data_IF_441786174196
#
_entry.id   IF_441786174196
#
_cell.length_a   1.000
_cell.length_b   1.000
_cell.length_c   1.000
_cell.angle_alpha   90.00
_cell.angle_beta   90.00
_cell.angle_gamma   90.00
#
_symmetry.space_group_name_H-M   'P 1'
#
loop_
_entity.id
_entity.type
_entity.pdbx_description
1 polymer ?
#
# COMPACT_ATOMS: atom_id res chain seq x y z
N UNK A 1 -11.56 44.40 30.17
CA UNK A 1 -11.18 43.29 29.25
C UNK A 1 -12.25 43.08 27.69
N UNK A 2 -11.87 43.68 26.82
CA UNK A 2 -12.52 43.80 25.33
C UNK A 2 -12.57 42.35 24.74
N UNK A 3 -14.32 42.07 24.38
CA UNK A 3 -14.01 40.87 23.91
C UNK A 3 -13.63 41.13 22.19
N UNK A 4 -12.53 40.03 22.02
CA UNK A 4 -12.03 39.69 20.72
C UNK A 4 -13.05 39.38 19.89
N UNK A 5 -13.68 40.16 18.64
CA UNK A 5 -14.38 40.06 17.99
C UNK A 5 -13.93 38.69 16.70
N UNK A 6 -15.08 37.79 16.66
CA UNK A 6 -14.69 36.63 15.23
C UNK A 6 -13.76 36.86 14.20
N UNK A 7 -14.04 38.12 14.37
CA UNK A 7 -12.94 38.82 12.68
C UNK A 7 -10.89 38.84 12.92
N UNK A 8 -11.09 39.17 14.84
CA UNK A 8 -9.54 39.17 14.74
C UNK A 8 -8.54 37.67 15.07
N UNK A 9 -9.81 36.53 14.60
CA UNK A 9 -8.99 35.17 15.32
C UNK A 9 -9.31 34.96 13.69
N UNK A 10 -9.84 35.50 12.42
CA UNK A 10 -9.60 34.69 11.25
C UNK A 10 -8.37 35.30 10.59
N UNK A 11 -7.46 34.00 9.83
CA UNK A 11 -6.12 34.47 9.46
C UNK A 11 -6.37 34.61 8.24
N UNK A 12 -6.18 36.32 7.66
CA UNK A 12 -6.76 36.31 6.21
C UNK A 12 -5.62 36.06 5.21
N UNK A 13 -6.14 35.51 3.94
CA UNK A 13 -5.57 34.68 2.82
C UNK A 13 -3.98 35.53 2.63
N UNK A 14 -3.87 37.09 2.91
CA UNK A 14 -2.97 37.86 2.91
C UNK A 14 -1.84 37.62 3.99
N UNK A 15 -2.24 36.98 5.38
CA UNK A 15 -1.04 36.67 6.39
C UNK A 15 -0.78 35.57 6.23
N UNK A 16 -1.44 34.34 5.56
CA UNK A 16 -1.14 33.04 4.91
C UNK A 16 -0.47 32.99 3.44
N UNK A 17 -0.62 33.87 2.66
CA UNK A 17 0.38 33.88 1.52
C UNK A 17 1.95 34.83 2.14
N UNK A 18 1.45 35.95 2.84
CA UNK A 18 2.94 36.38 3.53
C UNK A 18 3.91 35.27 4.29
N UNK A 19 3.05 34.20 5.09
CA UNK A 19 3.78 33.17 5.72
C UNK A 19 4.87 32.41 4.77
N UNK A 20 3.70 32.34 3.36
CA UNK A 20 4.50 30.94 2.26
C UNK A 20 5.34 32.14 1.74
N UNK A 21 5.63 33.52 1.63
CA UNK A 21 6.90 33.56 0.37
C UNK A 21 8.35 33.66 0.94
N UNK A 22 8.21 33.04 2.06
CA UNK A 22 9.67 32.46 2.53
C UNK A 22 10.28 31.04 2.51
N UNK A 23 9.15 29.86 1.68
CA UNK A 23 9.47 28.72 1.80
C UNK A 23 8.64 28.47 0.32
N UNK A 24 8.84 28.83 -0.66
CA UNK A 24 8.14 28.54 -1.82
C UNK A 24 8.66 27.10 -2.63
N UNK A 25 7.76 26.08 -1.45
CA UNK A 25 7.54 24.72 -1.93
C UNK A 25 6.24 24.46 -3.01
N UNK A 26 5.54 25.37 -3.05
CA UNK A 26 4.18 24.51 -3.70
C UNK A 26 3.60 24.30 -2.97
N UNK A 27 3.18 23.81 -1.75
CA UNK A 27 2.30 23.45 -0.89
C UNK A 27 1.20 23.81 -0.62
N UNK A 28 1.33 25.67 -1.13
CA UNK A 28 -0.09 26.36 -0.54
C UNK A 28 -1.11 25.82 -1.96
N UNK A 29 -0.33 25.60 -3.02
CA UNK A 29 -1.39 24.68 -3.68
C UNK A 29 -2.20 23.36 -4.20
N UNK A 30 -1.70 22.87 -2.68
CA UNK A 30 -2.34 21.53 -2.77
C UNK A 30 -3.87 21.91 -1.62
N UNK A 31 -3.95 23.44 -0.79
CA UNK A 31 -5.05 23.49 0.00
C UNK A 31 -6.16 24.06 -1.14
N UNK A 32 -6.99 23.41 -1.12
CA UNK A 32 -8.31 23.39 -1.94
C UNK A 32 -9.69 23.66 -1.13
N UNK A 33 -10.36 24.01 -1.77
CA UNK A 33 -11.91 24.48 -1.18
C UNK A 33 -12.57 23.32 -1.23
N UNK A 34 -13.52 22.60 -0.18
CA UNK A 34 -14.45 22.02 -0.62
C UNK A 34 -15.09 21.60 -1.90
N UNK A 35 -15.36 22.90 -2.79
CA UNK A 35 -16.29 22.42 -3.32
C UNK A 35 -15.35 22.23 -5.09
N UNK A 36 -14.40 22.08 -4.78
CA UNK A 36 -13.19 21.76 -5.88
C UNK A 36 -13.02 20.15 -5.78
N UNK A 37 -13.68 19.82 -4.69
CA UNK A 37 -13.71 18.49 -4.57
C UNK A 37 -15.58 17.69 -5.51
N UNK A 38 -16.51 18.43 -5.26
CA UNK A 38 -17.52 17.91 -5.64
C UNK A 38 -17.72 16.65 -6.59
N UNK A 39 -16.79 16.88 -8.17
CA UNK A 39 -16.38 15.44 -8.96
C UNK A 39 -16.25 14.31 -7.82
N UNK A 40 -14.94 14.49 -7.04
CA UNK A 40 -14.44 13.88 -6.30
C UNK A 40 -15.28 13.18 -5.30
N UNK A 41 -16.29 13.53 -4.82
CA UNK A 41 -17.14 13.17 -3.84
C UNK A 41 -18.40 12.65 -4.59
N UNK A 42 -18.87 13.44 -5.84
CA UNK A 42 -20.14 12.27 -6.52
C UNK A 42 -19.87 11.12 -6.90
N UNK A 43 -18.50 10.91 -7.09
CA UNK A 43 -17.70 9.64 -7.92
C UNK A 43 -17.29 9.05 -6.24
N UNK A 44 -17.10 8.92 -5.43
CA UNK A 44 -17.32 8.45 -4.14
C UNK A 44 -18.40 7.68 -4.19
N UNK A 45 -19.81 8.49 -4.09
CA UNK A 45 -20.90 7.97 -3.99
C UNK A 45 -21.64 6.97 -5.08
N UNK A 46 -20.78 7.35 -6.64
CA UNK A 46 -21.69 6.76 -7.42
C UNK A 46 -20.76 5.55 -7.85
N UNK A 47 -19.35 5.36 -7.97
CA UNK A 47 -18.45 4.29 -8.11
C UNK A 47 -18.77 2.86 -6.91
N UNK A 48 -18.72 3.74 -5.81
CA UNK A 48 -18.75 2.59 -4.93
C UNK A 48 -18.36 2.31 -3.06
N UNK A 49 -19.45 2.31 -2.71
CA UNK A 49 -19.46 1.91 -1.84
C UNK A 49 -19.44 0.30 -1.82
N UNK A 50 -19.06 -0.37 -2.90
CA UNK A 50 -19.11 -1.84 -3.94
C UNK A 50 -18.10 -1.93 -4.17
N UNK A 51 -17.05 -0.94 -4.62
CA UNK A 51 -15.76 -0.87 -5.49
C UNK A 51 -14.19 -1.87 -4.23
N UNK A 52 -13.76 -2.13 -5.06
CA UNK A 52 -12.38 -2.81 -4.63
C UNK A 52 -12.38 -4.73 -4.64
N UNK A 53 -11.31 -5.49 -4.80
CA UNK A 53 -10.62 -6.46 -4.61
C UNK A 53 -11.52 -7.41 -4.06
N UNK A 54 -12.09 -8.73 -4.46
CA UNK A 54 -12.77 -9.78 -3.36
C UNK A 54 -11.71 -10.48 -2.72
N UNK A 55 -11.87 -10.48 -1.61
CA UNK A 55 -10.65 -11.44 -1.01
C UNK A 55 -10.99 -13.13 -1.11
N UNK A 56 -10.43 -14.11 -0.71
CA UNK A 56 -10.67 -15.51 -1.20
C UNK A 56 -11.91 -16.23 -0.16
N UNK A 57 -12.44 -15.00 0.65
CA UNK A 57 -13.38 -15.75 1.92
C UNK A 57 -14.63 -15.47 1.37
N UNK A 58 -15.50 -16.56 0.84
CA UNK A 58 -16.86 -16.31 0.38
C UNK A 58 -17.86 -15.13 1.50
N UNK A 59 -17.73 -15.86 2.56
CA UNK A 59 -18.47 -15.25 3.72
C UNK A 59 -18.54 -13.75 4.12
N UNK A 60 -17.12 -13.02 3.64
CA UNK A 60 -16.13 -11.65 3.89
C UNK A 60 -16.29 -10.88 2.61
N UNK A 61 -16.79 -11.89 1.48
CA UNK A 61 -16.75 -10.90 -0.03
C UNK A 61 -17.57 -9.82 -0.02
N UNK A 62 -18.63 -9.84 0.32
CA UNK A 62 -19.90 -8.86 0.29
C UNK A 62 -19.50 -7.58 1.15
N UNK A 63 -19.11 -7.93 2.27
CA UNK A 63 -18.84 -7.28 3.44
C UNK A 63 -17.55 -6.01 3.26
N UNK A 64 -15.93 -7.04 2.98
CA UNK A 64 -15.18 -6.69 3.00
C UNK A 64 -14.41 -6.61 1.83
N UNK A 65 -13.85 -5.46 0.95
CA UNK A 65 -13.14 -5.40 -0.06
C UNK A 65 -11.65 -4.79 0.02
N UNK A 66 -10.66 -5.12 -0.41
CA UNK A 66 -9.29 -4.32 -0.58
C UNK A 66 -9.37 -3.51 -1.81
N UNK A 67 -9.63 -2.18 -0.99
CA UNK A 67 -9.88 -0.93 -2.32
C UNK A 67 -8.43 -0.69 -2.01
N UNK A 68 -8.28 0.61 -3.91
CA UNK A 68 -7.27 1.08 -3.98
C UNK A 68 -7.19 2.82 -3.14
N UNK A 69 -6.14 2.93 -3.05
CA UNK A 69 -5.82 4.12 -2.34
C UNK A 69 -5.98 3.41 -0.25
N UNK A 70 -6.34 1.99 -0.12
CA UNK A 70 -6.35 1.85 1.76
C UNK A 70 -4.69 1.15 1.69
N UNK A 71 -4.81 1.63 3.25
CA UNK A 71 -3.89 0.40 3.82
C UNK A 71 -4.15 -0.64 4.88
N UNK A 72 -3.64 -1.83 4.62
CA UNK A 72 -4.43 -3.07 4.93
C UNK A 72 -3.15 -3.43 6.05
N UNK A 73 -2.91 -3.64 7.27
CA UNK A 73 -2.52 -4.01 8.43
C UNK A 73 -2.56 -5.42 8.67
N UNK A 74 -1.76 -6.40 8.76
CA UNK A 74 -1.45 -7.61 9.22
C UNK A 74 -0.39 -7.71 10.30
N UNK A 75 -1.16 -7.95 11.59
CA UNK A 75 -0.69 -8.05 12.86
C UNK A 75 -0.35 -9.10 13.43
N UNK A 76 0.19 -9.97 14.23
CA UNK A 76 0.25 -11.20 14.91
C UNK A 76 1.54 -11.36 15.15
N UNK A 77 1.64 -12.66 16.44
CA UNK A 77 2.81 -12.98 16.55
C UNK A 77 3.96 -13.76 15.57
N UNK A 78 4.92 -13.68 15.86
CA UNK A 78 6.12 -14.54 14.97
C UNK A 78 6.04 -15.99 14.87
N UNK A 79 5.78 -16.15 13.75
CA UNK A 79 5.43 -18.06 13.44
C UNK A 79 3.86 -18.06 13.47
N UNK A 80 3.06 -17.81 13.38
CA UNK A 80 1.76 -18.10 13.43
C UNK A 80 0.96 -17.65 11.71
N UNK A 81 1.92 -17.58 10.71
CA UNK A 81 1.63 -18.10 9.58
C UNK A 81 1.31 -16.78 9.03
N UNK A 82 1.50 -15.25 9.48
CA UNK A 82 1.25 -14.27 8.34
C UNK A 82 1.16 -14.49 7.18
N UNK A 83 2.78 -14.61 6.74
CA UNK A 83 3.28 -14.57 5.33
C UNK A 83 2.70 -15.58 4.97
N UNK A 84 2.15 -17.21 5.19
CA UNK A 84 0.95 -17.69 4.09
C UNK A 84 0.24 -17.13 4.05
N UNK A 85 -0.63 -16.85 5.48
CA UNK A 85 -2.28 -16.04 5.09
C UNK A 85 -1.99 -15.25 3.77
N UNK A 86 -0.55 -14.17 4.10
CA UNK A 86 -0.72 -12.76 3.28
C UNK A 86 -0.82 -13.47 1.67
N UNK A 87 0.12 -14.86 1.56
CA UNK A 87 0.46 -15.29 0.19
C UNK A 87 -0.48 -16.36 -0.41
N UNK A 88 -1.81 -16.96 0.62
CA UNK A 88 -2.82 -17.32 -0.28
C UNK A 88 -3.79 -16.09 -0.47
N UNK A 89 -3.93 -15.21 0.33
CA UNK A 89 -4.60 -13.54 -0.43
C UNK A 89 -3.98 -13.49 -1.60
N UNK A 90 -2.80 -13.21 -1.57
CA UNK A 90 -2.15 -12.29 -2.69
C UNK A 90 -2.17 -13.37 -3.98
N UNK A 91 -2.30 -14.79 -3.97
CA UNK A 91 -3.08 -15.68 -5.29
C UNK A 91 -4.11 -15.65 -5.86
N UNK A 92 -5.08 -14.61 -5.07
CA UNK A 92 -6.47 -14.65 -4.89
C UNK A 92 -6.90 -13.46 -5.90
N UNK A 93 -6.04 -12.27 -5.14
CA UNK A 93 -6.06 -10.86 -5.46
C UNK A 93 -5.11 -10.65 -6.88
N UNK A 94 -4.00 -11.10 -6.79
CA UNK A 94 -2.91 -11.13 -8.20
C UNK A 94 -3.77 -11.45 -9.47
N UNK A 95 -4.97 -12.64 -9.30
CA UNK A 95 -5.84 -12.86 -10.80
C UNK A 95 -7.09 -11.39 -11.24
N UNK A 96 -6.89 -10.63 -10.09
CA UNK A 96 -8.07 -9.14 -10.68
C UNK A 96 -6.99 -8.55 -10.69
N UNK A 97 -5.91 -7.98 -10.04
CA UNK A 97 -4.88 -7.14 -10.61
C UNK A 97 -3.33 -7.04 -10.24
N UNK A 98 -2.50 -6.61 -11.31
CA UNK A 98 -1.17 -6.76 -10.68
C UNK A 98 -1.01 -6.49 -8.95
N UNK A 99 0.43 -7.37 -8.83
CA UNK A 99 0.51 -7.26 -7.56
C UNK A 99 2.29 -7.25 -7.21
N UNK A 100 2.91 -6.67 -6.55
CA UNK A 100 4.51 -6.75 -6.04
C UNK A 100 4.29 -6.89 -4.99
N UNK A 101 5.31 -8.22 -4.50
CA UNK A 101 5.58 -8.58 -3.17
C UNK A 101 7.29 -8.17 -2.66
N UNK A 102 7.15 -7.06 -1.67
CA UNK A 102 8.71 -7.21 -1.09
C UNK A 102 8.36 -7.69 0.19
N UNK A 103 9.38 -9.20 0.02
CA UNK A 103 9.01 -9.88 1.01
C UNK A 103 10.96 -9.46 1.81
N UNK A 104 11.15 -9.34 3.03
CA UNK A 104 12.44 -8.61 3.72
C UNK A 104 12.84 -9.87 4.70
N UNK A 105 11.80 -11.12 4.73
CA UNK A 105 11.95 -12.31 5.90
C UNK A 105 12.33 -13.10 4.87
N UNK A 106 11.96 -13.30 3.79
CA UNK A 106 11.39 -14.38 3.27
C UNK A 106 12.52 -14.37 1.49
N UNK A 107 13.25 -14.97 1.19
CA UNK A 107 14.12 -14.62 -0.27
C UNK A 107 13.03 -15.04 -1.20
N UNK A 108 13.09 -14.46 -2.48
CA UNK A 108 11.94 -14.95 -3.82
C UNK A 108 11.40 -15.73 -3.95
N UNK A 109 12.33 -17.03 -4.20
CA UNK A 109 12.35 -18.71 -4.37
C UNK A 109 11.60 -18.97 -3.02
N UNK A 110 11.51 -18.84 -2.06
CA UNK A 110 11.06 -19.09 -0.42
C UNK A 110 9.70 -18.79 -0.40
N UNK A 111 9.28 -18.05 -1.33
CA UNK A 111 7.77 -17.24 -1.47
C UNK A 111 7.39 -17.70 -2.26
N UNK A 112 8.04 -17.68 -3.65
CA UNK A 112 7.77 -18.70 -4.76
C UNK A 112 7.00 -19.80 -4.72
N UNK A 113 8.29 -20.88 -3.48
CA UNK A 113 7.97 -21.74 -3.52
C UNK A 113 7.07 -22.30 -2.42
N UNK A 114 6.31 -21.44 -1.63
CA UNK A 114 5.42 -21.63 -0.69
C UNK A 114 4.16 -21.17 -1.29
N UNK A 115 4.23 -20.46 -2.19
CA UNK A 115 3.09 -20.51 -2.96
C UNK A 115 2.37 -21.24 -4.06
N UNK A 116 3.50 -21.63 -4.49
CA UNK A 116 3.49 -23.03 -5.42
C UNK A 116 2.68 -24.61 -4.50
N UNK A 117 3.48 -24.64 -3.46
CA UNK A 117 2.64 -25.51 -2.65
C UNK A 117 1.39 -25.28 -2.24
N UNK A 118 0.87 -24.07 -2.08
CA UNK A 118 -0.55 -23.43 -1.58
C UNK A 118 -1.80 -23.64 -2.90
N UNK A 119 -0.85 -23.73 -3.88
CA UNK A 119 -2.22 -23.99 -5.40
C UNK A 119 -2.09 -25.12 -5.73
N UNK A 120 -1.88 -26.28 -4.77
CA UNK A 120 -1.79 -27.66 -5.36
C UNK A 120 -1.29 -29.09 -4.73
N UNK A 121 0.61 -28.99 -5.00
CA UNK A 121 1.13 -29.70 -4.43
C UNK A 121 2.43 -29.64 -3.43
N UNK A 122 2.28 -30.56 -2.33
CA UNK A 122 3.35 -30.27 -1.20
C UNK A 122 4.52 -30.77 -2.00
N UNK A 123 5.03 -31.06 -2.69
CA UNK A 123 6.00 -31.43 -3.59
C UNK A 123 5.82 -31.36 -5.27
N UNK A 124 5.73 -30.33 -5.93
CA UNK A 124 5.74 -30.03 -6.94
C UNK A 124 6.48 -30.36 -8.09
N UNK A 125 6.91 -30.72 -9.26
CA UNK A 125 7.14 -30.97 -9.94
C UNK A 125 7.89 -29.88 -11.07
N UNK A 126 8.79 -30.24 -11.56
CA UNK A 126 9.48 -29.10 -12.71
C UNK A 126 8.36 -28.81 -13.82
N UNK A 127 7.74 -29.65 -14.44
CA UNK A 127 6.38 -28.77 -15.39
C UNK A 127 5.16 -28.10 -14.72
N UNK A 128 4.98 -28.78 -13.56
CA UNK A 128 3.92 -27.73 -12.72
C UNK A 128 4.60 -26.74 -12.53
N UNK A 129 5.80 -26.64 -11.56
CA UNK A 129 6.43 -24.66 -11.41
C UNK A 129 6.52 -23.96 -12.41
N UNK A 130 7.17 -24.92 -13.56
CA UNK A 130 6.77 -23.84 -14.67
C UNK A 130 5.76 -22.98 -15.47
N UNK A 131 4.84 -23.81 -15.34
CA UNK A 131 3.73 -23.85 -15.69
C UNK A 131 3.06 -23.04 -14.48
N UNK A 132 3.08 -22.99 -13.06
CA UNK A 132 2.46 -22.26 -12.03
C UNK A 132 3.21 -20.68 -12.21
N UNK A 133 4.72 -20.69 -12.62
CA UNK A 133 5.10 -19.12 -12.79
C UNK A 133 5.02 -18.53 -13.42
N UNK A 134 4.79 -19.25 -14.90
CA UNK A 134 4.44 -18.92 -16.29
C UNK A 134 2.87 -17.76 -16.15
N UNK A 135 1.84 -18.34 -15.07
CA UNK A 135 0.84 -17.57 -15.54
C UNK A 135 0.83 -16.87 -14.06
N UNK A 136 1.89 -16.75 -13.42
CA UNK A 136 2.13 -15.23 -12.15
C UNK A 136 2.78 -14.30 -13.00
N UNK A 137 3.66 -14.60 -14.23
CA UNK A 137 4.50 -13.85 -15.19
C UNK A 137 4.23 -12.81 -15.18
N UNK A 138 2.67 -12.15 -15.44
CA UNK A 138 2.24 -10.57 -16.25
C UNK A 138 1.60 -10.28 -14.76
N UNK A 139 1.44 -10.72 -13.72
CA UNK A 139 0.85 -10.55 -12.50
C UNK A 139 1.15 -9.84 -11.12
N UNK A 140 2.48 -10.70 -11.20
CA UNK A 140 3.18 -10.88 -10.10
C UNK A 140 4.58 -10.19 -10.37
N UNK A 141 5.07 -9.11 -9.15
CA UNK A 141 6.85 -8.75 -9.21
C UNK A 141 7.40 -9.11 -7.79
N UNK A 142 8.42 -9.17 -7.79
CA UNK A 142 9.08 -9.46 -6.62
C UNK A 142 9.85 -8.61 -6.60
N UNK A 143 10.32 -7.70 -5.45
CA UNK A 143 11.12 -7.29 -4.85
C UNK A 143 12.26 -7.94 -3.82
N UNK A 144 13.26 -8.17 -4.86
CA UNK A 144 14.45 -8.52 -4.76
C UNK A 144 15.96 -7.67 -4.10
N UNK A 145 15.86 -6.66 -3.18
CA UNK A 145 17.17 -6.29 -2.90
C UNK A 145 18.19 -7.11 -2.37
N UNK A 146 19.01 -6.51 -3.16
CA UNK A 146 20.64 -6.71 -3.27
C UNK A 146 20.80 -6.03 -1.45
N UNK A 147 21.27 -6.18 -0.26
CA UNK A 147 21.50 -5.94 0.84
C UNK A 147 20.53 -5.39 1.88
N UNK A 148 21.21 -4.27 2.54
CA UNK A 148 20.07 -3.51 2.83
C UNK A 148 18.80 -2.64 2.38
N UNK A 149 18.01 -2.51 2.73
CA UNK A 149 16.74 -1.13 2.41
C UNK A 149 16.83 -0.50 3.40
N UNK A 150 16.84 0.32 2.87
CA UNK A 150 15.53 1.72 3.56
C UNK A 150 14.41 1.85 3.07
N UNK A 151 13.65 2.90 3.77
CA UNK A 151 12.11 3.04 3.80
C UNK A 151 12.22 4.06 1.98
N UNK A 152 12.97 4.88 2.21
CA UNK A 152 13.02 5.51 0.95
C UNK A 152 13.11 4.81 -0.01
N UNK A 153 13.93 3.95 -0.37
CA UNK A 153 14.43 2.80 -1.53
C UNK A 153 13.18 1.99 -1.88
N UNK A 154 12.52 1.60 -0.61
CA UNK A 154 11.30 1.01 -0.47
C UNK A 154 9.92 1.75 -1.45
N UNK A 155 9.83 3.20 -1.15
CA UNK A 155 9.10 4.08 -1.67
C UNK A 155 9.17 4.63 -3.05
N UNK A 156 10.81 4.59 -3.75
CA UNK A 156 10.92 4.68 -4.87
C UNK A 156 10.40 3.51 -5.84
N UNK A 157 10.54 2.38 -5.31
CA UNK A 157 10.46 0.99 -5.73
C UNK A 157 8.30 0.87 -6.00
N UNK A 158 7.67 1.41 -5.03
CA UNK A 158 6.17 1.39 -4.81
C UNK A 158 6.05 2.34 -5.99
N UNK A 159 6.51 3.39 -5.93
CA UNK A 159 6.28 4.39 -7.09
C UNK A 159 6.57 4.03 -8.77
N UNK A 160 7.58 3.26 -8.73
CA UNK A 160 7.80 2.56 -10.19
C UNK A 160 7.31 1.38 -10.66
N UNK A 161 6.92 0.37 -9.70
CA UNK A 161 6.14 -0.22 -9.81
C UNK A 161 4.33 0.28 -10.28
N UNK A 162 4.31 1.11 -9.26
CA UNK A 162 2.65 1.55 -9.69
C UNK A 162 2.67 2.15 -11.20
N UNK A 163 3.35 2.89 -11.51
CA UNK A 163 3.56 3.82 -12.60
C UNK A 163 4.30 3.44 -13.89
N UNK A 164 5.34 2.28 -13.85
CA UNK A 164 5.57 1.79 -14.94
C UNK A 164 5.17 0.49 -15.49
N UNK A 165 4.35 -0.39 -14.12
CA UNK A 165 4.09 -1.82 -14.12
C UNK A 165 3.06 -1.63 -14.56
N UNK A 166 2.61 -0.72 -13.59
CA UNK A 166 0.31 -0.95 -13.79
C UNK A 166 0.08 -1.62 -12.26
N UNK A 167 1.24 -1.65 -11.67
CA UNK A 167 1.04 -2.71 -10.22
C UNK A 167 0.06 -1.74 -9.17
N UNK A 168 -1.22 -2.64 -8.74
CA UNK A 168 -1.74 -1.61 -8.21
C UNK A 168 -1.96 -2.32 -6.29
N UNK A 169 -1.52 -3.04 -6.39
CA UNK A 169 -1.70 -4.07 -4.92
C UNK A 169 0.03 -3.96 -4.28
N UNK A 170 0.43 -3.80 -3.69
CA UNK A 170 1.55 -3.89 -2.87
C UNK A 170 1.84 -4.92 -1.81
N UNK A 171 2.69 -5.29 -1.06
CA UNK A 171 2.73 -6.14 -0.30
C UNK A 171 4.06 -6.27 0.43
N UNK A 172 4.50 -5.68 1.43
CA UNK A 172 5.86 -5.25 2.47
C UNK A 172 5.72 -5.99 3.74
N UNK A 173 6.38 -7.04 3.59
CA UNK A 173 6.49 -8.17 4.57
C UNK A 173 8.04 -8.37 5.06
N UNK A 174 8.62 -7.73 6.34
CA UNK A 174 7.61 -7.41 7.12
C UNK A 174 8.55 -5.60 7.19
N UNK A 175 7.42 -4.42 7.70
CA UNK A 175 7.85 -3.03 7.79
C UNK A 175 9.15 -3.01 8.66
N UNK A 176 9.50 -3.90 9.86
CA UNK A 176 10.50 -4.06 10.58
C UNK A 176 11.58 -3.85 10.24
N UNK A 177 12.01 -4.42 9.11
CA UNK A 177 13.46 -4.83 8.06
C UNK A 177 13.44 -3.51 7.24
N UNK A 178 12.39 -2.36 6.88
CA UNK A 178 12.83 -1.66 5.92
C UNK A 178 13.19 -0.30 7.04
N UNK A 179 13.96 -0.70 7.49
CA UNK A 179 15.02 0.62 7.92
C UNK A 179 14.01 1.76 8.86
N UNK A 180 13.30 1.19 9.04
CA UNK A 180 12.21 2.02 10.25
C UNK A 180 12.65 2.17 11.14
N UNK A 181 13.77 2.75 12.23
CA UNK A 181 14.24 2.23 13.22
C UNK A 181 13.16 3.02 14.45
N UNK A 182 13.08 2.61 15.80
CA UNK A 182 12.34 2.42 16.47
C UNK A 182 12.26 4.30 17.22
N UNK A 183 13.78 4.67 17.04
CA UNK A 183 14.07 6.27 17.24
C UNK A 183 13.20 7.00 16.41
N UNK A 184 12.83 6.70 15.08
CA UNK A 184 12.39 8.16 14.47
C UNK A 184 10.60 7.77 15.02
N UNK A 185 10.39 6.59 15.49
CA UNK A 185 9.05 7.04 15.93
C UNK A 185 9.11 8.03 17.45
N UNK A 186 10.40 7.75 17.88
CA UNK A 186 10.24 8.58 19.07
C UNK A 186 10.08 10.06 18.92
N UNK A 187 10.59 10.64 17.73
CA UNK A 187 10.90 12.06 17.18
C UNK A 187 9.84 12.49 16.27
N UNK A 188 8.66 11.49 16.39
CA UNK A 188 7.21 12.33 15.82
C UNK A 188 6.42 12.64 17.29
N UNK A 189 6.43 11.83 18.61
CA UNK A 189 6.08 12.00 19.73
C UNK A 189 6.40 13.40 20.36
N UNK A 190 7.69 14.15 19.86
CA UNK A 190 7.99 15.29 20.68
C UNK A 190 7.60 16.70 19.76
#
# INVERSE_FOLDING_TARGET
>A
MTAQTLEDILITDKEVSGYMDTRDTGEHLKIKKPTEYINEVEKYFSDDLTGGLELPFPKTAADYKVRMGEISLYTGFSGHGKSAFLNFVMLHLMKQEKTMIASFEMLPKATLGRMCQQTGEALPNSDYIKDFLGKLDNNLFLYDPEGETTSDKVIEVIYYCAEKLGVKLMVIDSLMKCGINEDDLNKQKS
#
